data_IF_832093920939
#
_entry.id   IF_832093920939
#
_cell.length_a   1.000
_cell.length_b   1.000
_cell.length_c   1.000
_cell.angle_alpha   90.00
_cell.angle_beta   90.00
_cell.angle_gamma   90.00
#
_symmetry.space_group_name_H-M   'P 1'
#
loop_
_entity.id
_entity.type
_entity.pdbx_description
1 polymer ?
#
# COMPACT_ATOMS: atom_id res chain seq x y z
N UNK A 1 -15.43 -47.21 5.58
CA UNK A 1 -16.11 -46.22 5.94
C UNK A 1 -17.18 -46.05 6.72
N UNK A 2 -16.44 -45.50 8.31
CA UNK A 2 -17.50 -45.65 9.32
C UNK A 2 -16.95 -43.92 9.35
N UNK A 3 -17.20 -43.18 10.15
CA UNK A 3 -17.20 -41.43 10.51
C UNK A 3 -17.30 -40.77 9.41
N UNK A 4 -18.91 -41.06 8.27
CA UNK A 4 -18.89 -39.23 7.71
C UNK A 4 -19.94 -38.43 8.45
N UNK A 5 -20.09 -38.63 9.57
CA UNK A 5 -20.97 -38.00 10.54
C UNK A 5 -20.02 -36.72 11.76
N UNK A 6 -18.53 -37.65 11.52
CA UNK A 6 -17.95 -36.53 12.79
C UNK A 6 -17.22 -35.22 11.55
N UNK A 7 -16.94 -35.30 10.45
CA UNK A 7 -16.34 -34.42 9.64
C UNK A 7 -16.90 -33.41 9.49
N UNK A 8 -18.63 -33.62 9.51
CA UNK A 8 -19.28 -31.95 8.92
C UNK A 8 -20.02 -31.52 9.96
N UNK A 9 -19.73 -32.05 11.40
CA UNK A 9 -20.29 -31.01 12.65
C UNK A 9 -19.09 -30.21 13.13
N UNK A 10 -18.41 -30.75 13.74
CA UNK A 10 -17.10 -30.68 14.34
C UNK A 10 -15.90 -29.89 13.75
N UNK A 11 -15.54 -30.40 12.51
CA UNK A 11 -14.43 -29.98 11.94
C UNK A 11 -14.47 -28.67 11.27
N UNK A 12 -16.06 -27.96 10.51
CA UNK A 12 -16.62 -26.95 10.16
C UNK A 12 -16.68 -25.77 10.91
N UNK A 13 -15.95 -26.07 12.56
CA UNK A 13 -16.25 -25.13 13.00
C UNK A 13 -14.81 -24.27 13.28
N UNK A 14 -13.70 -24.92 13.07
CA UNK A 14 -12.58 -23.99 12.66
C UNK A 14 -12.30 -24.27 11.11
N UNK A 15 -12.30 -22.65 10.75
CA UNK A 15 -11.90 -22.40 9.67
C UNK A 15 -10.44 -22.86 9.33
N UNK A 16 -9.84 -23.89 7.97
CA UNK A 16 -8.88 -24.34 7.69
C UNK A 16 -7.99 -23.24 7.02
N UNK A 17 -7.18 -22.72 8.24
CA UNK A 17 -5.78 -21.73 8.17
C UNK A 17 -5.32 -21.85 7.28
N UNK A 18 -4.55 -21.77 6.08
CA UNK A 18 -3.51 -21.61 5.29
C UNK A 18 -2.52 -20.93 5.87
N UNK A 19 -1.89 -20.62 7.13
CA UNK A 19 -0.85 -19.28 7.48
C UNK A 19 0.51 -19.79 6.30
N UNK A 20 0.49 -19.33 5.43
CA UNK A 20 1.96 -18.83 4.54
C UNK A 20 2.80 -18.04 5.60
N UNK A 21 4.16 -18.46 5.57
CA UNK A 21 5.15 -17.62 5.75
C UNK A 21 4.65 -15.92 5.84
N UNK A 22 4.99 -14.97 6.30
CA UNK A 22 5.23 -13.83 6.04
C UNK A 22 6.39 -13.04 5.26
N UNK A 23 6.01 -13.54 3.81
CA UNK A 23 6.89 -13.07 2.98
C UNK A 23 6.75 -11.49 2.76
N UNK A 24 8.69 -11.02 3.04
CA UNK A 24 9.35 -10.31 2.65
C UNK A 24 8.97 -8.67 2.96
N UNK A 25 7.88 -8.90 3.52
CA UNK A 25 6.64 -7.42 3.72
C UNK A 25 7.70 -6.61 4.83
N UNK A 26 8.47 -6.87 6.20
CA UNK A 26 9.32 -6.59 7.19
C UNK A 26 10.25 -5.21 6.21
N UNK A 27 10.72 -5.82 5.16
CA UNK A 27 11.82 -4.82 4.48
C UNK A 27 11.45 -3.52 4.06
N UNK A 28 10.25 -3.59 2.75
CA UNK A 28 9.69 -2.94 2.19
C UNK A 28 8.32 -2.24 3.45
N UNK A 29 8.17 -2.36 4.76
CA UNK A 29 7.58 -1.28 5.10
C UNK A 29 8.36 -0.64 6.09
N UNK A 30 9.77 -0.82 6.05
CA UNK A 30 10.71 0.07 6.93
C UNK A 30 11.94 0.71 5.87
N UNK A 31 11.19 0.28 5.00
CA UNK A 31 11.79 1.59 3.64
C UNK A 31 11.14 2.03 3.25
N UNK A 32 9.28 1.91 3.10
CA UNK A 32 8.31 3.16 2.74
C UNK A 32 8.06 4.11 3.98
N UNK A 33 8.50 3.47 4.91
CA UNK A 33 8.50 4.55 6.53
C UNK A 33 9.34 5.62 6.33
N UNK A 34 10.47 4.83 5.57
CA UNK A 34 11.81 6.20 5.86
C UNK A 34 11.33 6.85 4.63
N UNK A 35 10.89 6.64 3.26
CA UNK A 35 10.61 6.82 2.43
C UNK A 35 9.37 8.32 2.26
N UNK A 36 8.18 8.00 3.00
CA UNK A 36 6.87 8.82 2.91
C UNK A 36 7.12 9.81 3.69
N UNK A 37 7.94 9.84 5.00
CA UNK A 37 8.30 11.46 5.94
C UNK A 37 9.25 12.29 5.20
N UNK A 38 9.81 11.90 4.15
CA UNK A 38 10.18 12.63 3.13
C UNK A 38 10.02 13.50 1.89
N UNK A 39 8.99 12.81 1.50
CA UNK A 39 7.62 13.58 0.49
C UNK A 39 6.93 14.75 0.95
N UNK A 40 6.73 15.53 -0.05
CA UNK A 40 6.03 16.80 0.66
C UNK A 40 4.72 16.83 0.54
N UNK A 41 3.93 16.99 1.44
CA UNK A 41 2.28 17.17 1.65
C UNK A 41 2.09 18.58 0.60
N UNK A 42 1.29 18.34 -0.25
CA UNK A 42 0.84 19.41 -1.03
C UNK A 42 -0.46 19.49 -1.19
N UNK A 43 -1.19 20.99 -2.14
CA UNK A 43 -1.98 21.21 -1.37
C UNK A 43 -2.77 21.29 -3.61
N UNK A 44 -3.72 20.46 -3.56
CA UNK A 44 -4.94 20.61 -5.01
C UNK A 44 -5.20 21.93 -5.07
N UNK A 45 -5.30 21.49 -6.83
CA UNK A 45 -5.13 22.68 -7.43
C UNK A 45 -6.69 23.30 -7.15
N UNK A 46 -7.40 24.50 -7.09
CA UNK A 46 -7.99 24.56 -6.99
C UNK A 46 -9.35 25.45 -8.04
N UNK A 47 -8.25 25.94 -9.13
CA UNK A 47 -8.65 26.60 -10.31
C UNK A 47 -8.62 25.83 -11.72
N UNK A 48 -9.23 25.62 -12.64
CA UNK A 48 -8.85 25.04 -13.84
C UNK A 48 -7.54 25.91 -14.54
N UNK A 49 -6.64 24.67 -14.45
CA UNK A 49 -5.56 25.72 -15.16
C UNK A 49 -4.20 25.94 -13.99
N UNK A 50 -4.42 25.65 -13.09
CA UNK A 50 -3.74 25.51 -11.72
C UNK A 50 -3.31 24.14 -11.97
N UNK A 51 -1.78 23.88 -11.49
CA UNK A 51 -1.49 22.53 -11.02
C UNK A 51 -1.09 22.25 -9.42
N UNK A 52 -1.26 21.29 -9.35
CA UNK A 52 -1.68 20.75 -7.99
C UNK A 52 -0.11 20.85 -7.79
N UNK A 53 0.33 21.53 -6.19
CA UNK A 53 1.81 21.32 -5.76
C UNK A 53 1.90 19.94 -4.76
N UNK A 54 3.42 20.09 -4.59
CA UNK A 54 3.72 18.61 -3.58
C UNK A 54 3.85 17.52 -4.17
N UNK A 55 4.02 16.50 -3.39
CA UNK A 55 4.76 14.88 -4.09
C UNK A 55 3.51 14.19 -3.73
N UNK A 56 2.36 14.70 -2.75
CA UNK A 56 0.95 14.20 -2.45
C UNK A 56 0.14 15.10 -1.55
N UNK A 57 -1.42 14.35 -1.96
CA UNK A 57 -2.36 14.87 -1.35
C UNK A 57 -2.79 14.39 -0.40
N UNK A 58 -3.90 14.88 0.72
CA UNK A 58 -4.19 14.26 1.62
C UNK A 58 -6.13 14.90 1.67
N UNK A 59 -6.87 13.96 0.94
CA UNK A 59 -8.34 14.20 0.30
C UNK A 59 -8.95 13.99 1.92
N UNK A 60 -9.00 15.02 3.12
CA UNK A 60 -9.67 14.16 4.49
C UNK A 60 -10.80 14.03 4.84
N UNK A 61 -11.62 14.32 3.48
CA UNK A 61 -13.69 14.16 3.52
C UNK A 61 -13.27 12.73 3.48
N UNK A 62 -12.30 12.31 2.30
CA UNK A 62 -12.38 10.76 1.83
C UNK A 62 -11.44 9.58 2.84
N UNK A 63 -10.88 10.54 3.70
CA UNK A 63 -10.02 9.68 4.01
C UNK A 63 -8.54 8.95 3.47
N UNK A 64 -8.29 9.54 2.32
CA UNK A 64 -7.62 9.08 1.32
C UNK A 64 -5.81 10.01 0.96
N UNK A 65 -4.98 9.36 0.32
CA UNK A 65 -3.89 9.88 0.21
C UNK A 65 -3.89 9.73 -1.48
N UNK A 66 -3.39 10.65 -2.06
CA UNK A 66 -3.28 10.48 -3.42
C UNK A 66 -1.66 10.57 -3.52
N UNK A 67 -1.17 10.30 -4.31
CA UNK A 67 0.80 10.67 -4.51
C UNK A 67 0.30 11.39 -6.17
N UNK A 68 1.05 12.10 -6.01
CA UNK A 68 1.00 12.89 -7.37
C UNK A 68 2.49 12.49 -8.34
N UNK A 69 2.32 12.70 -9.91
CA UNK A 69 3.11 12.57 -10.61
C UNK A 69 4.72 12.70 -9.97
N UNK A 70 5.26 13.41 -9.76
CA UNK A 70 6.80 14.37 -8.99
C UNK A 70 7.07 13.68 -7.78
N UNK A 71 5.96 12.93 -6.63
CA UNK A 71 5.91 11.96 -6.01
C UNK A 71 6.53 10.81 -6.41
N UNK A 72 5.87 10.12 -7.02
CA UNK A 72 5.79 8.78 -7.87
C UNK A 72 7.00 8.87 -8.19
N UNK A 73 8.04 9.86 -9.04
CA UNK A 73 9.23 9.57 -9.81
C UNK A 73 10.10 9.74 -8.68
N UNK A 74 10.01 10.23 -7.55
CA UNK A 74 10.50 10.24 -6.49
C UNK A 74 10.90 9.00 -5.41
N UNK A 75 9.96 8.47 -5.43
CA UNK A 75 9.66 6.97 -4.88
C UNK A 75 10.39 6.05 -6.40
N UNK A 76 10.18 6.23 -7.45
CA UNK A 76 10.75 5.58 -8.13
C UNK A 76 12.64 5.66 -8.13
N UNK A 77 12.95 6.65 -8.19
CA UNK A 77 14.26 7.24 -7.76
C UNK A 77 14.79 6.23 -6.81
N UNK A 78 14.37 6.53 -5.31
CA UNK A 78 14.82 6.71 -4.42
C UNK A 78 14.68 4.52 -3.90
N UNK A 79 14.01 3.56 -4.70
CA UNK A 79 13.58 2.64 -4.77
C UNK A 79 14.84 1.56 -5.93
N UNK A 80 15.36 2.74 -6.57
CA UNK A 80 15.78 2.39 -7.91
C UNK A 80 15.22 1.19 -8.81
N UNK A 81 13.61 1.93 -9.09
CA UNK A 81 13.07 0.84 -10.10
C UNK A 81 12.40 1.86 -10.50
N UNK A 82 12.02 0.87 -12.53
CA UNK A 82 11.35 2.30 -13.27
C UNK A 82 10.36 2.80 -13.65
N UNK A 83 9.23 1.69 -12.97
CA UNK A 83 7.60 2.24 -13.25
C UNK A 83 7.17 1.46 -11.70
N UNK A 84 6.81 2.18 -10.47
CA UNK A 84 6.07 1.90 -9.64
C UNK A 84 4.68 0.76 -10.11
N UNK A 85 3.86 1.16 -10.91
CA UNK A 85 2.65 0.88 -11.32
C UNK A 85 2.83 -0.36 -12.15
N UNK A 86 4.54 -1.29 -12.56
CA UNK A 86 4.36 -2.61 -13.20
C UNK A 86 3.94 -3.16 -12.48
N UNK A 87 3.34 -4.61 -13.35
CA UNK A 87 3.06 -5.69 -12.77
C UNK A 87 3.56 -6.22 -11.95
N UNK A 88 5.46 -6.43 -11.79
CA UNK A 88 6.22 -6.59 -10.87
C UNK A 88 6.28 -5.97 -9.43
N UNK A 89 6.07 -5.21 -9.98
CA UNK A 89 6.20 -3.86 -8.58
C UNK A 89 4.72 -3.57 -7.67
N UNK A 90 3.34 -3.93 -8.45
CA UNK A 90 2.57 -4.20 -7.91
C UNK A 90 2.10 -3.59 -6.05
N UNK A 91 2.80 -4.75 -5.84
CA UNK A 91 2.57 -5.01 -4.10
C UNK A 91 3.50 -3.91 -3.61
N UNK A 92 4.08 -2.97 -4.04
CA UNK A 92 4.74 -1.69 -3.53
C UNK A 92 3.89 -0.84 -3.12
N UNK A 93 2.96 -0.60 -4.11
CA UNK A 93 2.04 -0.06 -3.91
C UNK A 93 1.25 0.27 -2.85
N UNK A 94 0.51 -1.21 -2.18
CA UNK A 94 0.48 -1.35 -0.83
C UNK A 94 0.94 -0.90 0.41
N UNK A 95 1.95 -1.32 0.38
CA UNK A 95 2.91 -0.33 1.11
C UNK A 95 3.27 1.07 1.64
N UNK A 96 3.60 1.49 0.18
CA UNK A 96 3.45 3.05 0.29
C UNK A 96 2.22 3.46 0.58
N UNK A 97 0.98 2.85 0.48
CA UNK A 97 -0.29 3.16 1.18
C UNK A 97 -0.85 3.35 2.61
N UNK A 98 -0.27 1.84 3.07
CA UNK A 98 0.33 1.66 4.60
C UNK A 98 1.16 3.17 5.39
N UNK A 99 2.13 3.10 4.97
CA UNK A 99 3.21 4.51 4.86
C UNK A 99 2.25 5.70 4.95
N UNK A 100 1.55 6.09 4.35
CA UNK A 100 0.74 7.10 3.87
C UNK A 100 -0.34 7.49 5.12
N UNK A 101 -0.72 6.23 5.70
CA UNK A 101 -1.90 5.99 6.32
C UNK A 101 -1.13 6.26 8.09
N UNK A 102 0.09 5.46 8.20
CA UNK A 102 0.87 5.24 9.68
C UNK A 102 1.82 7.10 9.88
N UNK A 103 1.68 8.10 8.99
CA UNK A 103 2.33 9.41 9.10
C UNK A 103 1.74 10.13 9.86
#
# INVERSE_FOLDING_TARGET
>A
VDEVDSILIDEARTPLIISGPGEQSGKWYQEFAKIVPRLRRGVEAKNPGEESTGDYIVDEKKRTVGIQESGVEKVEDWLGIDNLYKPEHTHLVGFLNNAFKAK
#
